data_IF_819670104522
#
_entry.id   IF_819670104522
#
_cell.length_a   1.000
_cell.length_b   1.000
_cell.length_c   1.000
_cell.angle_alpha   90.00
_cell.angle_beta   90.00
_cell.angle_gamma   90.00
#
_symmetry.space_group_name_H-M   'P 1'
#
loop_
_entity.id
_entity.type
_entity.pdbx_description
1 polymer ?
#
# COMPACT_ATOMS: atom_id res chain seq x y z
N UNK A 1 -10.87 -11.24 -8.62
CA UNK A 1 -11.42 -12.52 -8.26
C UNK A 1 -10.81 -13.39 -10.19
N UNK A 2 -11.09 -12.89 -10.62
CA UNK A 2 -10.84 -13.35 -12.21
C UNK A 2 -9.31 -13.11 -12.19
N UNK A 3 -8.52 -12.94 -11.61
CA UNK A 3 -6.84 -12.56 -11.94
C UNK A 3 -6.21 -13.70 -11.35
N UNK A 4 -7.05 -14.49 -10.10
CA UNK A 4 -6.30 -15.48 -9.47
C UNK A 4 -6.48 -16.96 -10.12
N UNK A 5 -7.38 -17.01 -11.00
CA UNK A 5 -7.97 -18.29 -11.44
C UNK A 5 -9.02 -18.72 -10.68
N UNK A 6 -9.65 -19.51 -11.33
CA UNK A 6 -10.98 -20.93 -10.45
C UNK A 6 -10.51 -21.07 -9.41
N UNK A 7 -9.80 -21.60 -9.16
CA UNK A 7 -9.47 -22.54 -8.11
C UNK A 7 -9.02 -21.52 -6.73
N UNK A 8 -8.16 -20.45 -7.49
CA UNK A 8 -8.33 -19.60 -6.18
C UNK A 8 -9.50 -19.20 -5.66
N UNK A 9 -9.92 -18.03 -6.64
CA UNK A 9 -10.97 -17.75 -6.11
C UNK A 9 -12.41 -18.51 -5.24
N UNK A 10 -12.31 -19.63 -5.57
CA UNK A 10 -12.61 -20.77 -4.82
C UNK A 10 -12.68 -20.43 -2.75
N UNK A 11 -11.61 -20.31 -2.50
CA UNK A 11 -10.92 -19.70 -0.83
C UNK A 11 -11.47 -18.55 -0.91
N UNK A 12 -12.07 -17.47 -1.76
CA UNK A 12 -12.58 -16.14 -0.59
C UNK A 12 -13.90 -16.09 -1.64
N UNK A 13 -14.80 -16.74 -1.88
CA UNK A 13 -15.91 -17.03 -1.96
C UNK A 13 -16.53 -17.36 -0.79
N UNK A 14 -17.79 -16.20 -0.71
CA UNK A 14 -18.46 -16.52 0.60
C UNK A 14 -17.33 -16.50 2.05
N UNK A 15 -16.61 -16.01 1.75
CA UNK A 15 -15.97 -16.26 3.34
C UNK A 15 -15.36 -14.82 3.89
N UNK A 16 -15.33 -14.11 5.10
CA UNK A 16 -14.65 -13.27 5.53
C UNK A 16 -13.11 -13.26 5.47
N UNK A 17 -12.94 -12.14 4.62
CA UNK A 17 -11.66 -12.02 4.53
C UNK A 17 -10.15 -12.15 5.99
N UNK A 18 -9.49 -12.94 5.45
CA UNK A 18 -8.92 -13.32 6.95
C UNK A 18 -7.24 -13.44 6.04
N UNK A 19 -6.18 -13.00 7.20
CA UNK A 19 -5.15 -13.06 7.25
C UNK A 19 -4.35 -14.34 6.22
N UNK A 20 -4.64 -15.46 6.99
CA UNK A 20 -4.71 -16.51 6.59
C UNK A 20 -5.16 -17.25 5.40
N UNK A 21 -5.93 -16.63 5.02
CA UNK A 21 -6.30 -16.91 3.41
C UNK A 21 -5.47 -15.90 2.46
N UNK A 22 -5.31 -15.06 2.53
CA UNK A 22 -4.42 -14.05 2.02
C UNK A 22 -2.99 -14.77 1.72
N UNK A 23 -2.51 -15.36 2.70
CA UNK A 23 -0.98 -15.53 2.72
C UNK A 23 -1.48 -17.35 2.01
N UNK A 24 -1.93 -18.22 2.12
CA UNK A 24 -2.38 -19.33 1.82
C UNK A 24 -2.45 -19.13 -0.18
N UNK A 25 -3.03 -17.89 -0.60
CA UNK A 25 -3.06 -17.65 -1.79
C UNK A 25 -1.71 -17.31 -2.85
N UNK A 26 -1.25 -16.40 -1.83
CA UNK A 26 0.44 -15.73 -2.24
C UNK A 26 1.19 -16.97 -2.13
N UNK A 27 0.97 -18.08 -0.97
CA UNK A 27 2.15 -19.31 -0.99
C UNK A 27 1.63 -20.04 -2.39
N UNK A 28 0.36 -19.97 -2.81
CA UNK A 28 0.12 -20.77 -3.70
C UNK A 28 0.43 -20.51 -5.10
N UNK A 29 0.63 -19.37 -5.14
CA UNK A 29 0.85 -18.28 -6.51
C UNK A 29 2.00 -18.13 -6.34
N UNK A 30 2.75 -18.31 -5.67
CA UNK A 30 4.41 -17.88 -5.48
C UNK A 30 5.21 -17.74 -6.98
N UNK A 31 5.14 -19.27 -6.88
CA UNK A 31 6.53 -19.90 -8.31
C UNK A 31 5.21 -19.22 -10.36
N UNK A 32 4.49 -18.70 -9.70
CA UNK A 32 3.35 -18.38 -11.50
C UNK A 32 3.86 -17.25 -12.05
N UNK A 33 3.62 -16.82 -13.30
CA UNK A 33 4.05 -15.84 -13.56
C UNK A 33 3.09 -14.63 -12.67
N UNK A 34 1.70 -14.48 -12.52
CA UNK A 34 1.19 -13.72 -11.78
C UNK A 34 1.16 -13.70 -10.39
N UNK A 35 2.33 -13.97 -9.68
CA UNK A 35 2.36 -13.93 -8.22
C UNK A 35 2.20 -12.46 -7.65
N UNK A 36 3.30 -11.34 -8.54
CA UNK A 36 3.47 -10.09 -8.04
C UNK A 36 2.23 -9.59 -8.45
N UNK A 37 1.51 -9.65 -9.73
CA UNK A 37 0.18 -9.33 -9.95
C UNK A 37 -0.84 -9.43 -8.75
N UNK A 38 -0.96 -10.81 -8.20
CA UNK A 38 -1.53 -11.12 -7.25
C UNK A 38 -1.34 -10.34 -5.59
N UNK A 39 -0.13 -10.43 -5.54
CA UNK A 39 0.43 -9.25 -4.37
C UNK A 39 -0.16 -8.39 -4.39
N UNK A 40 -0.14 -7.45 -5.09
CA UNK A 40 0.23 -6.46 -5.51
C UNK A 40 -1.64 -5.71 -5.10
N UNK A 41 -2.63 -6.85 -5.70
CA UNK A 41 -4.12 -6.76 -6.15
C UNK A 41 -4.38 -6.93 -4.09
N UNK A 42 -3.67 -8.05 -3.55
CA UNK A 42 -4.06 -7.90 -2.16
C UNK A 42 -3.74 -6.71 -1.60
N UNK A 43 -2.58 -6.17 -1.71
CA UNK A 43 -1.85 -5.19 -0.70
C UNK A 43 -3.11 -4.09 -0.82
N UNK A 44 -3.66 -3.74 -2.56
CA UNK A 44 -4.30 -2.93 -2.98
C UNK A 44 -5.99 -3.01 -2.27
N UNK A 45 -6.26 -4.40 -2.15
CA UNK A 45 -7.62 -4.54 -1.55
C UNK A 45 -7.43 -4.21 0.19
N UNK A 46 -6.22 -3.88 1.27
CA UNK A 46 -6.79 -3.33 1.99
C UNK A 46 -6.43 -2.07 2.36
N UNK A 47 -7.81 -1.95 3.14
CA UNK A 47 -7.82 -0.89 3.83
C UNK A 47 -6.79 -0.04 4.61
N UNK A 48 -6.51 1.39 4.45
CA UNK A 48 -4.98 2.23 5.45
C UNK A 48 -5.38 1.92 6.56
N UNK A 49 -4.32 1.00 7.50
CA UNK A 49 -4.38 1.78 8.87
C UNK A 49 -4.53 2.73 9.52
N UNK A 50 -5.13 2.77 10.28
CA UNK A 50 -5.53 4.16 11.11
C UNK A 50 -5.62 3.71 12.95
N UNK A 51 -5.22 4.75 13.48
CA UNK A 51 -5.74 5.57 15.33
C UNK A 51 -6.73 4.95 15.21
N UNK A 52 -7.38 4.47 16.53
CA UNK A 52 -8.91 4.31 16.84
C UNK A 52 -8.85 4.13 17.99
N UNK A 53 -10.32 4.69 18.60
CA UNK A 53 -10.40 4.92 20.15
C UNK A 53 -11.07 3.14 20.18
N UNK A 54 -11.51 2.31 19.49
CA UNK A 54 -12.00 1.27 19.65
C UNK A 54 -11.23 0.21 18.54
N UNK A 55 -11.22 -1.46 19.30
CA UNK A 55 -10.18 -2.21 18.68
C UNK A 55 -10.82 -3.12 17.92
N UNK A 56 -10.24 -2.62 16.63
CA UNK A 56 -11.02 -3.61 15.43
C UNK A 56 -9.91 -4.62 14.85
N UNK A 57 -9.18 -4.67 15.87
CA UNK A 57 -8.03 -5.53 15.59
C UNK A 57 -6.88 -4.93 14.59
N UNK A 58 -5.70 -6.00 14.20
CA UNK A 58 -4.83 -5.52 13.37
C UNK A 58 -4.59 -6.94 12.44
N UNK A 59 -5.19 -6.31 11.28
CA UNK A 59 -5.30 -7.07 9.98
C UNK A 59 -4.43 -7.99 9.71
N UNK A 60 -3.37 -7.19 8.67
CA UNK A 60 -2.07 -7.14 8.42
C UNK A 60 -1.36 -8.22 9.60
N UNK A 61 -1.15 -8.00 10.89
CA UNK A 61 -0.20 -8.75 11.99
C UNK A 61 -1.47 -10.59 12.33
N UNK A 62 -2.77 -10.37 12.13
CA UNK A 62 -3.44 -11.22 12.20
C UNK A 62 -3.93 -11.33 14.06
N UNK A 63 -3.47 -9.69 14.47
CA UNK A 63 -3.28 -9.76 16.08
C UNK A 63 -5.16 -9.40 16.93
N UNK A 64 -5.54 -10.39 17.65
CA UNK A 64 -7.19 -9.25 17.92
C UNK A 64 -6.97 -8.04 18.58
N UNK A 65 -5.52 -7.88 19.79
CA UNK A 65 -5.51 -7.27 20.34
C UNK A 65 -4.11 -6.54 20.10
N UNK A 66 -3.89 -4.82 19.54
CA UNK A 66 -2.56 -4.59 19.45
C UNK A 66 -3.13 -2.95 19.49
N UNK A 67 -1.55 -2.66 20.27
CA UNK A 67 -1.11 -1.11 20.30
C UNK A 67 0.32 -1.24 20.44
N UNK A 68 0.57 0.16 19.55
CA UNK A 68 1.53 1.00 19.58
C UNK A 68 1.88 1.66 21.40
N UNK A 69 3.52 0.93 21.31
CA UNK A 69 4.20 1.00 22.76
C UNK A 69 5.89 1.04 22.60
N UNK A 70 6.45 1.18 21.98
CA UNK A 70 7.62 1.24 22.45
C UNK A 70 8.52 2.13 21.34
N UNK A 71 7.91 3.25 20.71
CA UNK A 71 8.66 4.36 20.77
C UNK A 71 7.74 5.70 20.71
N UNK A 72 7.74 6.21 22.04
CA UNK A 72 6.72 7.18 22.51
C UNK A 72 7.53 8.40 21.77
N UNK A 73 9.02 8.34 21.66
CA UNK A 73 9.85 9.84 20.92
C UNK A 73 9.01 10.44 20.12
N UNK A 74 8.75 9.15 18.95
CA UNK A 74 8.26 9.51 17.48
C UNK A 74 6.82 9.24 17.30
N UNK A 75 6.04 8.24 18.11
CA UNK A 75 4.58 8.08 17.83
C UNK A 75 4.04 8.80 19.03
N UNK A 76 3.10 10.04 19.04
CA UNK A 76 2.36 10.37 20.05
C UNK A 76 1.33 9.32 20.68
N UNK A 77 0.70 8.11 19.90
CA UNK A 77 -0.13 6.74 20.61
C UNK A 77 0.61 5.97 20.89
N UNK A 78 1.75 6.05 21.52
CA UNK A 78 2.87 5.29 22.54
C UNK A 78 2.96 6.41 23.73
N UNK A 79 2.71 7.50 23.52
CA UNK A 79 2.93 8.48 24.95
C UNK A 79 1.73 8.16 25.18
N UNK A 80 0.36 8.53 24.51
CA UNK A 80 -0.91 8.24 25.63
C UNK A 80 -1.20 6.83 25.61
N UNK A 81 -0.62 5.67 25.41
CA UNK A 81 -0.89 4.30 25.82
C UNK A 81 -0.11 4.63 27.38
N UNK A 82 0.92 5.15 27.53
CA UNK A 82 2.05 4.99 28.48
C UNK A 82 1.72 5.78 29.83
N UNK A 83 1.26 6.65 29.23
CA UNK A 83 -0.05 8.05 30.23
C UNK A 83 -1.15 6.99 30.72
N UNK A 84 -1.97 6.21 29.72
CA UNK A 84 -3.13 5.93 30.33
C UNK A 84 -2.72 4.58 31.74
N UNK A 85 -1.20 3.85 31.17
CA UNK A 85 -0.93 2.66 32.19
C UNK A 85 -0.74 3.17 33.36
N UNK A 86 0.15 4.46 33.52
CA UNK A 86 0.61 5.09 34.75
C UNK A 86 -0.62 5.60 35.46
N UNK A 87 -1.91 6.10 34.76
CA UNK A 87 -2.82 6.58 35.50
C UNK A 87 -3.52 5.29 35.86
N UNK A 88 -3.41 4.38 35.50
CA UNK A 88 -3.97 3.32 35.87
C UNK A 88 -3.38 2.65 37.41
N UNK A 89 -2.08 2.69 36.64
CA UNK A 89 -1.27 1.99 38.24
C UNK A 89 -1.55 3.02 39.43
N UNK A 90 -1.75 4.09 38.72
CA UNK A 90 -1.58 5.60 40.06
C UNK A 90 -3.55 5.06 40.90
N UNK A 91 -4.04 4.50 40.14
CA UNK A 91 -5.36 4.46 40.56
C UNK A 91 -5.24 3.40 41.35
N UNK A 92 -4.86 2.16 41.22
CA UNK A 92 -4.52 1.16 41.98
C UNK A 92 -4.43 1.59 43.23
N UNK A 93 -2.61 2.13 43.10
CA UNK A 93 -2.50 2.79 44.57
C UNK A 93 -3.01 4.01 44.87
N UNK A 94 -3.99 4.10 44.99
CA UNK A 94 -4.60 5.12 45.88
C UNK A 94 -4.21 6.33 45.98
N UNK A 95 -3.38 6.83 45.11
CA UNK A 95 -2.93 8.35 44.15
C UNK A 95 -4.21 8.69 43.12
N UNK A 96 -4.81 9.80 44.01
CA UNK A 96 -5.49 10.02 42.92
C UNK A 96 -4.77 10.98 42.17
N UNK A 97 -4.29 11.22 40.72
CA UNK A 97 -4.53 11.45 39.53
C UNK A 97 -5.14 11.74 38.58
N UNK A 98 -6.51 12.34 38.53
CA UNK A 98 -7.46 12.42 38.07
C UNK A 98 -6.60 13.50 36.37
N UNK A 99 -6.57 12.15 35.48
CA UNK A 99 -6.12 12.84 34.22
C UNK A 99 -6.74 11.68 33.43
N UNK A 100 -7.88 11.16 33.47
CA UNK A 100 -8.78 10.53 32.59
C UNK A 100 -9.08 11.49 31.44
N UNK A 101 -8.11 11.04 30.16
CA UNK A 101 -8.82 11.79 29.23
C UNK A 101 -10.16 11.15 28.42
N UNK A 102 -11.16 11.51 28.49
CA UNK A 102 -12.62 11.52 27.75
C UNK A 102 -12.30 10.74 26.51
N UNK A 103 -13.35 9.51 26.09
CA UNK A 103 -13.79 8.64 25.19
C UNK A 103 -13.53 9.70 23.69
N UNK A 104 -13.94 11.05 23.69
CA UNK A 104 -14.49 11.85 22.74
C UNK A 104 -13.30 12.71 22.17
N UNK A 105 -12.11 13.01 23.55
CA UNK A 105 -10.70 13.67 23.15
C UNK A 105 -9.50 12.31 22.84
N UNK A 106 -10.01 11.02 23.02
CA UNK A 106 -9.38 10.09 22.73
C UNK A 106 -9.08 9.80 21.19
N UNK A 107 -10.81 10.14 20.45
CA UNK A 107 -10.98 9.78 19.17
C UNK A 107 -10.56 11.19 18.66
N UNK A 108 -10.80 11.93 18.60
CA UNK A 108 -10.04 13.25 18.35
C UNK A 108 -8.36 13.32 17.81
N UNK A 109 -7.94 12.61 18.65
CA UNK A 109 -6.72 12.87 18.79
C UNK A 109 -6.00 11.38 18.07
N UNK A 110 -6.99 10.00 17.93
CA UNK A 110 -6.56 9.46 17.12
C UNK A 110 -6.86 9.40 15.54
N UNK A 111 -7.38 10.77 15.38
CA UNK A 111 -8.21 11.18 13.60
C UNK A 111 -6.71 12.28 13.47
N UNK A 112 -6.59 12.93 14.28
CA UNK A 112 -5.43 13.81 14.21
C UNK A 112 -4.41 12.89 13.98
N UNK A 113 -3.77 11.97 14.88
CA UNK A 113 -2.52 11.75 14.74
C UNK A 113 -2.54 10.18 13.38
N UNK A 114 -3.72 10.00 13.22
CA UNK A 114 -3.71 9.25 11.72
C UNK A 114 -3.09 10.71 10.60
N UNK A 115 -3.97 11.89 10.86
CA UNK A 115 -3.85 12.94 9.96
C UNK A 115 -2.75 12.98 9.67
N UNK A 116 -1.72 13.38 10.38
CA UNK A 116 -0.39 13.84 10.72
C UNK A 116 0.85 12.62 10.18
N UNK A 117 0.29 11.23 10.42
CA UNK A 117 1.20 10.59 10.40
C UNK A 117 0.81 10.10 8.74
N UNK A 118 0.08 10.37 8.42
CA UNK A 118 -0.28 10.14 6.67
C UNK A 118 0.52 11.36 5.84
N UNK A 119 0.44 12.42 6.80
CA UNK A 119 1.36 14.03 6.00
C UNK A 119 3.11 13.63 6.07
N UNK A 120 3.34 13.15 7.33
CA UNK A 120 4.90 12.86 7.20
C UNK A 120 5.38 11.72 6.05
N UNK A 121 4.35 10.95 5.93
CA UNK A 121 4.64 9.75 4.89
C UNK A 121 4.72 10.52 3.57
N UNK A 122 3.55 11.50 3.16
CA UNK A 122 4.06 12.11 1.88
C UNK A 122 4.49 12.70 1.50
N UNK A 123 5.31 13.91 2.64
CA UNK A 123 6.43 14.63 2.34
C UNK A 123 7.61 13.37 2.71
N UNK A 124 7.99 12.58 3.27
CA UNK A 124 9.05 11.23 3.14
C UNK A 124 8.56 11.21 1.34
N UNK A 125 8.02 10.23 1.27
CA UNK A 125 7.82 10.12 -0.41
C UNK A 125 8.03 11.28 -1.41
N UNK A 126 7.36 11.94 -1.31
CA UNK A 126 7.35 13.46 -2.05
C UNK A 126 9.50 13.80 -2.19
N UNK A 127 10.11 13.51 -0.74
CA UNK A 127 10.96 14.06 -0.98
C UNK A 127 12.05 13.24 -1.63
N UNK A 128 11.86 11.66 -1.55
CA UNK A 128 11.99 10.61 -2.43
C UNK A 128 12.31 10.67 -3.72
N UNK A 129 10.78 11.09 -4.29
CA UNK A 129 10.27 11.41 -5.70
C UNK A 129 11.24 12.62 -6.28
N UNK A 130 11.68 13.56 -5.28
CA UNK A 130 12.46 14.58 -6.06
C UNK A 130 13.98 14.44 -6.27
N UNK A 131 14.66 13.69 -5.14
CA UNK A 131 16.27 12.72 -5.18
C UNK A 131 16.22 12.22 -5.77
N UNK A 132 15.40 11.12 -6.61
CA UNK A 132 15.33 10.14 -8.03
C UNK A 132 15.16 11.08 -8.94
N UNK A 133 14.18 12.22 -9.10
CA UNK A 133 14.42 13.31 -10.26
C UNK A 133 15.45 13.60 -10.42
N UNK A 134 16.45 13.98 -9.43
CA UNK A 134 17.67 14.67 -9.66
C UNK A 134 18.93 13.75 -9.88
N UNK A 135 18.71 12.28 -9.60
CA UNK A 135 19.40 11.31 -9.88
C UNK A 135 19.58 11.00 -11.45
N UNK A 136 18.28 11.42 -11.79
CA UNK A 136 18.09 10.85 -13.43
C UNK A 136 17.98 12.04 -14.47
N UNK A 137 18.34 13.16 -13.83
CA UNK A 137 18.34 14.43 -14.60
C UNK A 137 19.58 14.57 -15.66
N UNK A 138 20.63 13.17 -15.08
CA UNK A 138 21.72 13.91 -16.45
C UNK A 138 21.08 12.67 -17.31
N UNK A 139 20.41 11.74 -17.09
CA UNK A 139 20.16 10.71 -17.88
C UNK A 139 19.02 10.67 -18.87
N UNK A 140 18.57 12.13 -18.86
CA UNK A 140 17.51 12.61 -19.73
C UNK A 140 18.02 11.89 -21.27
N UNK A 141 17.05 11.19 -21.91
CA UNK A 141 17.56 10.61 -23.20
C UNK A 141 18.27 9.39 -23.45
N UNK A 142 18.64 8.62 -22.39
CA UNK A 142 19.00 7.33 -22.18
C UNK A 142 18.00 6.39 -22.19
N UNK A 143 18.46 5.73 -22.75
CA UNK A 143 17.41 4.23 -23.36
C UNK A 143 17.55 3.01 -21.41
N UNK A 144 16.60 3.17 -20.95
CA UNK A 144 16.73 2.01 -20.24
C UNK A 144 15.67 0.98 -20.49
N UNK A 145 15.89 -0.38 -19.70
CA UNK A 145 14.72 -1.58 -19.64
C UNK A 145 14.07 -1.39 -18.20
N UNK A 146 12.79 -1.50 -18.15
CA UNK A 146 12.15 -1.55 -17.19
C UNK A 146 10.70 -2.71 -17.18
N UNK A 147 10.44 -2.95 -15.78
CA UNK A 147 9.80 -3.80 -15.73
C UNK A 147 7.63 -2.54 -15.56
N UNK A 148 7.09 -3.18 -16.30
CA UNK A 148 5.09 -2.59 -15.62
C UNK A 148 4.93 -2.94 -14.16
N UNK A 149 4.95 -1.88 -13.47
CA UNK A 149 4.28 -1.95 -12.56
C UNK A 149 3.14 -2.00 -12.20
N UNK A 150 2.09 -0.91 -13.21
CA UNK A 150 1.01 -1.18 -13.37
C UNK A 150 0.14 -0.39 -14.74
N UNK A 151 -1.18 -0.54 -14.76
CA UNK A 151 -1.67 -0.05 -16.03
C UNK A 151 -2.62 0.83 -15.83
N UNK A 152 -2.91 2.14 -16.54
CA UNK A 152 -3.84 3.26 -16.43
C UNK A 152 -4.55 3.78 -17.79
N UNK A 153 -5.74 3.84 -17.65
CA UNK A 153 -6.24 4.54 -18.47
C UNK A 153 -5.32 5.85 -19.12
N UNK A 154 -4.41 6.19 -18.71
CA UNK A 154 -3.29 7.16 -18.81
C UNK A 154 -2.53 7.64 -19.13
N UNK A 155 -1.99 5.86 -18.92
CA UNK A 155 -0.75 5.57 -19.06
C UNK A 155 0.32 4.33 -18.45
N UNK A 156 0.94 4.25 -18.60
CA UNK A 156 1.87 3.05 -17.63
C UNK A 156 2.92 3.52 -16.64
N UNK A 157 2.98 2.87 -15.27
CA UNK A 157 3.76 2.72 -14.32
C UNK A 157 5.19 2.01 -14.58
N UNK A 158 6.00 2.36 -14.64
CA UNK A 158 7.35 1.82 -15.08
C UNK A 158 8.25 1.74 -14.14
N UNK A 159 8.96 0.61 -13.45
CA UNK A 159 9.89 0.70 -12.87
C UNK A 159 11.16 0.63 -13.43
N UNK A 160 12.25 1.04 -13.09
CA UNK A 160 13.36 1.55 -13.40
C UNK A 160 14.45 0.67 -12.81
N UNK A 161 15.72 0.62 -13.65
CA UNK A 161 16.90 0.39 -12.22
C UNK A 161 16.52 -0.39 -10.67
N UNK A 162 16.20 -1.95 -11.17
CA UNK A 162 16.30 -2.88 -9.71
C UNK A 162 14.69 -2.47 -9.05
N UNK A 163 13.89 -1.15 -9.70
CA UNK A 163 13.15 -0.81 -8.37
C UNK A 163 13.66 0.29 -7.71
N UNK A 164 14.75 1.69 -8.08
CA UNK A 164 15.34 2.45 -7.73
C UNK A 164 13.94 3.27 -8.71
N UNK A 165 13.81 3.54 -9.40
CA UNK A 165 12.62 4.44 -9.61
C UNK A 165 11.45 4.05 -10.30
N UNK A 166 10.52 4.52 -9.97
CA UNK A 166 8.79 4.58 -10.68
C UNK A 166 8.81 5.62 -12.04
N UNK A 167 8.43 5.84 -13.12
CA UNK A 167 8.58 6.28 -14.16
C UNK A 167 6.90 6.38 -14.56
N UNK A 168 6.24 7.29 -15.14
CA UNK A 168 5.41 7.27 -15.83
C UNK A 168 5.62 7.35 -17.39
N UNK A 169 5.26 6.64 -17.98
CA UNK A 169 4.85 6.38 -19.58
C UNK A 169 3.43 6.79 -20.21
N UNK A 170 2.85 8.21 -20.59
CA UNK A 170 1.95 8.30 -20.82
C UNK A 170 1.40 7.41 -21.97
N UNK A 171 0.00 7.63 -22.02
CA UNK A 171 -0.96 6.53 -22.74
C UNK A 171 -0.24 7.20 -24.67
N UNK A 172 -0.17 8.19 -25.19
CA UNK A 172 0.51 9.00 -26.05
C UNK A 172 1.68 8.83 -26.69
N UNK A 173 2.58 8.32 -25.34
CA UNK A 173 3.52 8.05 -26.30
C UNK A 173 4.27 6.51 -26.60
N UNK A 174 3.10 5.48 -26.11
CA UNK A 174 2.87 4.59 -26.48
C UNK A 174 2.59 4.27 -27.99
N UNK A 175 3.16 3.06 -28.53
CA UNK A 175 2.49 3.04 -30.19
C UNK A 175 1.13 3.34 -30.67
N UNK A 176 1.37 3.35 -31.39
CA UNK A 176 0.00 5.06 -32.19
C UNK A 176 -1.27 3.60 -32.45
N UNK A 177 -2.05 3.85 -31.31
CA UNK A 177 -3.21 3.23 -30.99
C UNK A 177 -4.12 3.83 -30.12
N UNK A 178 -5.96 3.23 -30.06
CA UNK A 178 -6.37 3.41 -29.12
C UNK A 178 -6.65 2.13 -28.56
N UNK A 179 -5.91 2.92 -26.87
CA UNK A 179 -6.15 1.58 -25.81
C UNK A 179 -7.53 1.64 -24.76
N UNK A 180 -7.69 0.53 -24.74
CA UNK A 180 -9.12 0.41 -23.87
C UNK A 180 -7.97 -0.60 -22.47
N UNK A 181 -8.69 0.12 -21.41
CA UNK A 181 -8.65 -0.88 -20.01
C UNK A 181 -9.08 -1.73 -19.61
N UNK A 182 -8.67 -2.93 -19.46
CA UNK A 182 -9.49 -4.06 -19.04
C UNK A 182 -9.02 -3.89 -17.61
N UNK A 183 -10.12 -3.72 -16.55
CA UNK A 183 -10.09 -3.81 -15.09
C UNK A 183 -9.95 -4.53 -14.46
N UNK A 184 -10.40 -5.74 -14.95
CA UNK A 184 -10.52 -6.89 -14.58
C UNK A 184 -9.14 -7.91 -14.68
N UNK A 185 -8.45 -8.16 -15.95
CA UNK A 185 -7.49 -8.48 -16.25
C UNK A 185 -6.32 -7.86 -15.99
N UNK A 186 -6.30 -5.88 -15.43
CA UNK A 186 -5.44 -5.29 -15.60
C UNK A 186 -4.52 -5.47 -16.18
N UNK A 187 -4.93 -4.89 -17.55
CA UNK A 187 -4.44 -5.43 -18.93
C UNK A 187 -4.76 -4.28 -19.40
N UNK A 188 -3.90 -3.11 -20.58
CA UNK A 188 -4.31 -2.09 -21.55
C UNK A 188 -3.89 -2.90 -22.90
N UNK A 189 -5.17 -2.68 -23.84
CA UNK A 189 -5.60 -3.43 -24.89
C UNK A 189 -5.39 -2.53 -26.38
N UNK A 190 -4.47 -2.89 -27.17
CA UNK A 190 -4.47 -1.81 -28.31
C UNK A 190 -5.97 -2.26 -29.44
N UNK A 191 -6.84 -1.34 -29.61
CA UNK A 191 -8.16 -2.35 -30.28
C UNK A 191 -7.57 -2.39 -31.66
N UNK A 192 -6.65 -1.61 -32.24
CA UNK A 192 -6.17 -2.04 -33.91
C UNK A 192 -4.60 -3.01 -34.05
N UNK A 193 -3.73 -2.70 -33.51
CA UNK A 193 -2.54 -2.66 -33.56
C UNK A 193 -2.43 -4.63 -32.64
N UNK A 194 -3.52 -5.07 -31.83
CA UNK A 194 -3.29 -6.09 -30.75
C UNK A 194 -1.94 -6.14 -30.01
N UNK A 195 -1.47 -4.68 -29.54
CA UNK A 195 -0.44 -4.54 -28.64
C UNK A 195 -1.43 -4.54 -27.28
N UNK A 196 -0.41 -5.19 -26.24
CA UNK A 196 -0.97 -5.25 -24.73
C UNK A 196 -0.09 -4.91 -24.10
N UNK A 197 -0.35 -4.38 -22.51
CA UNK A 197 1.17 -4.26 -21.64
C UNK A 197 -0.35 -4.42 -20.31
N UNK A 198 0.47 -5.31 -19.54
CA UNK A 198 0.07 -6.16 -18.18
C UNK A 198 1.22 -5.63 -17.19
N UNK A 199 1.27 -5.40 -15.80
CA UNK A 199 2.13 -5.52 -14.71
C UNK A 199 2.96 -6.60 -15.07
N UNK A 200 4.42 -6.88 -14.86
CA UNK A 200 5.50 -7.80 -14.87
C UNK A 200 5.86 -8.06 -16.57
N UNK A 201 5.41 -7.21 -17.57
CA UNK A 201 5.96 -6.61 -18.24
C UNK A 201 7.27 -6.51 -18.92
N UNK A 202 8.65 -6.67 -19.55
CA UNK A 202 9.87 -5.89 -19.38
C UNK A 202 9.55 -5.15 -21.06
N UNK A 203 9.84 -3.80 -20.57
CA UNK A 203 9.92 -2.55 -21.71
C UNK A 203 11.22 -1.67 -22.02
N UNK A 204 11.23 -1.47 -23.14
CA UNK A 204 12.64 -0.43 -23.09
C UNK A 204 11.37 0.99 -23.64
N UNK A 205 12.37 1.69 -21.97
CA UNK A 205 11.96 2.94 -22.35
C UNK A 205 13.15 4.23 -22.36
N UNK A 206 12.30 5.64 -22.80
CA UNK A 206 13.66 6.83 -22.81
C UNK A 206 13.30 7.34 -21.94
N UNK A 207 14.06 7.90 -21.10
CA UNK A 207 13.67 8.91 -19.89
C UNK A 207 13.94 9.71 -20.45
#
# INVERSE_FOLDING_TARGET
IDIIGQPLASILIGKLPHPSLMNKILEQTKETADYELINQSILRSQSQARYDNKNFSHFGLALKNYVHFTSPIRRYADLLIHRQIVNIINQVNSKKINTSINESEIKLLCEHISSTERKATNAERTTIDRLISLLYQDKVNETVTGSIISVHKFGIFVSIDDGIAEALLPIRELPYDWYDLDQTKQVLLGESSGYFFKSGMELTVKI
#
